data_IF_122049401528
#
_entry.id   IF_122049401528
#
_cell.length_a   1.000
_cell.length_b   1.000
_cell.length_c   1.000
_cell.angle_alpha   90.00
_cell.angle_beta   90.00
_cell.angle_gamma   90.00
#
_symmetry.space_group_name_H-M   'P 1'
#
loop_
_entity.id
_entity.type
_entity.pdbx_description
1 polymer ?
#
# COMPACT_ATOMS: atom_id res chain seq x y z
N UNK A 1 -22.86 14.57 4.98
CA UNK A 1 -21.76 15.49 5.12
C UNK A 1 -20.12 15.58 5.09
N UNK A 2 -20.27 14.36 4.95
CA UNK A 2 -18.53 13.52 5.42
C UNK A 2 -18.01 13.11 4.18
N UNK A 3 -18.05 12.83 2.79
CA UNK A 3 -17.95 12.21 1.54
C UNK A 3 -17.04 13.24 0.79
N UNK A 4 -16.53 14.12 1.31
CA UNK A 4 -15.91 15.44 0.90
C UNK A 4 -14.29 15.55 1.45
N UNK A 5 -14.01 14.81 2.57
CA UNK A 5 -13.12 15.07 3.57
C UNK A 5 -11.97 14.10 2.69
N UNK A 6 -10.75 14.66 2.74
CA UNK A 6 -9.61 13.41 2.16
C UNK A 6 -9.45 12.96 4.00
N UNK A 7 -9.54 11.27 3.68
CA UNK A 7 -9.15 10.58 4.52
C UNK A 7 -8.18 9.53 4.04
N UNK A 8 -7.47 8.50 5.05
CA UNK A 8 -6.36 8.05 4.78
C UNK A 8 -6.51 6.97 4.07
N UNK A 9 -5.53 6.09 3.08
CA UNK A 9 -5.28 5.68 2.00
C UNK A 9 -6.08 4.23 2.73
N UNK A 10 -6.89 3.96 1.71
CA UNK A 10 -8.34 2.70 2.08
C UNK A 10 -7.16 1.34 1.84
N UNK A 11 -5.83 1.23 0.88
CA UNK A 11 -4.90 0.12 1.15
C UNK A 11 -3.83 0.48 0.91
N UNK A 12 -2.97 -0.27 1.67
CA UNK A 12 -1.30 -0.34 1.46
C UNK A 12 -0.93 0.05 0.31
N UNK A 13 -1.83 -0.72 -1.09
CA UNK A 13 -0.98 -0.92 -2.56
C UNK A 13 -1.63 1.26 -2.76
N UNK A 14 -2.57 1.62 -2.83
CA UNK A 14 -2.96 3.08 -2.43
C UNK A 14 -2.17 4.35 -2.04
N UNK A 15 -1.53 3.53 -0.32
CA UNK A 15 -0.26 4.10 0.12
C UNK A 15 1.14 3.94 -0.19
N UNK A 16 1.22 3.11 -0.88
CA UNK A 16 2.18 3.08 -1.71
C UNK A 16 2.45 3.84 -2.77
N UNK A 17 1.39 4.30 -3.78
CA UNK A 17 1.41 4.48 -4.84
C UNK A 17 1.48 6.35 -4.68
N UNK A 18 0.68 6.34 -3.44
CA UNK A 18 0.62 7.82 -3.19
C UNK A 18 2.05 8.25 -2.52
N UNK A 19 3.11 7.28 -1.94
CA UNK A 19 4.32 7.61 -1.20
C UNK A 19 5.35 7.86 -2.69
N UNK A 20 4.87 6.54 -4.09
CA UNK A 20 5.78 6.73 -5.01
C UNK A 20 5.43 8.76 -5.51
N UNK A 21 4.39 9.25 -5.81
CA UNK A 21 4.21 10.06 -6.52
C UNK A 21 4.15 11.62 -5.70
N UNK A 22 4.59 10.98 -3.76
CA UNK A 22 4.95 12.58 -3.22
C UNK A 22 5.75 12.43 -2.24
N UNK A 23 7.07 11.88 -2.50
CA UNK A 23 8.66 11.52 -1.56
C UNK A 23 9.50 12.71 -1.42
N UNK A 24 9.20 13.71 -1.79
CA UNK A 24 10.29 15.09 -1.68
C UNK A 24 10.39 15.67 -0.51
N UNK A 25 8.86 15.50 0.56
CA UNK A 25 8.95 15.89 1.40
C UNK A 25 10.34 14.91 2.55
N UNK A 26 10.18 13.93 2.47
CA UNK A 26 10.82 13.02 2.97
C UNK A 26 12.47 12.79 2.28
N UNK A 27 12.81 13.45 1.46
CA UNK A 27 14.25 13.18 0.79
C UNK A 27 14.80 14.67 1.39
N UNK A 28 13.79 15.51 2.09
CA UNK A 28 14.68 17.04 2.12
C UNK A 28 15.59 16.98 3.29
N UNK A 29 16.87 17.14 3.13
CA UNK A 29 17.69 17.24 4.02
C UNK A 29 18.49 16.21 4.02
N UNK A 30 18.39 15.58 3.56
CA UNK A 30 19.15 13.59 3.06
C UNK A 30 18.98 12.96 4.07
N UNK A 31 17.44 12.84 4.44
CA UNK A 31 17.17 12.35 5.83
C UNK A 31 16.18 10.70 5.44
N UNK A 32 16.14 10.52 4.25
CA UNK A 32 15.60 9.63 3.36
C UNK A 32 16.49 9.90 1.81
N UNK A 33 16.73 8.60 1.88
CA UNK A 33 17.84 8.12 0.09
C UNK A 33 16.58 7.76 -0.35
N UNK A 34 16.81 7.87 -1.96
CA UNK A 34 15.78 7.13 -3.41
C UNK A 34 16.11 5.68 -3.08
N UNK A 35 17.32 5.70 -3.02
CA UNK A 35 17.50 3.91 -2.76
C UNK A 35 17.00 3.00 -1.62
N UNK A 36 16.81 3.79 -0.26
CA UNK A 36 15.88 3.26 1.00
C UNK A 36 15.12 3.39 0.31
N UNK A 37 14.24 4.46 -0.17
CA UNK A 37 12.31 4.33 -0.57
C UNK A 37 12.11 3.68 -1.34
N UNK A 38 12.76 3.15 -2.85
CA UNK A 38 12.62 2.74 -3.80
C UNK A 38 12.61 1.53 -2.83
N UNK A 39 13.76 0.79 -2.34
CA UNK A 39 13.72 -0.50 -1.80
C UNK A 39 12.64 -1.08 -1.36
N UNK A 40 12.47 0.12 -0.12
CA UNK A 40 11.37 -0.05 0.97
C UNK A 40 10.02 -0.53 0.17
N UNK A 41 9.79 0.33 -0.77
CA UNK A 41 8.24 0.11 -1.63
C UNK A 41 8.42 -1.26 -2.27
N UNK A 42 9.55 -1.54 -2.65
CA UNK A 42 9.52 -3.08 -3.44
C UNK A 42 9.06 -4.09 -2.57
N UNK A 43 9.73 -4.38 -1.42
CA UNK A 43 9.83 -5.36 -0.23
C UNK A 43 7.96 -5.44 0.15
N UNK A 44 7.33 -3.66 0.00
CA UNK A 44 6.11 -3.90 0.85
C UNK A 44 4.74 -4.25 -0.58
N UNK A 45 5.50 -4.21 -2.04
CA UNK A 45 4.67 -4.45 -3.32
C UNK A 45 4.66 -6.02 -3.07
N UNK A 46 5.81 -6.83 -2.76
CA UNK A 46 5.92 -8.38 -2.68
C UNK A 46 4.88 -8.59 -1.68
N UNK A 47 4.92 -7.85 -0.19
CA UNK A 47 4.17 -8.30 0.92
C UNK A 47 2.67 -8.38 0.28
N UNK A 48 2.07 -7.05 -0.74
CA UNK A 48 0.71 -6.89 -0.92
C UNK A 48 0.42 -7.77 -1.72
N UNK A 49 1.21 -8.35 -2.93
CA UNK A 49 1.31 -9.41 -3.82
C UNK A 49 0.75 -10.76 -3.34
N UNK A 50 1.82 -11.11 -2.56
CA UNK A 50 1.69 -12.58 -1.62
C UNK A 50 0.18 -12.46 -0.87
N UNK A 51 0.04 -11.65 -0.38
CA UNK A 51 -1.32 -11.41 0.20
C UNK A 51 -2.39 -11.70 -0.55
N UNK A 52 -2.29 -10.77 -1.65
CA UNK A 52 -3.54 -11.03 -2.98
C UNK A 52 -3.70 -12.73 -3.54
N UNK A 53 -2.50 -12.90 -3.76
CA UNK A 53 -2.17 -14.29 -4.35
C UNK A 53 -2.26 -15.32 -3.23
N UNK A 54 -3.19 -15.27 -2.20
CA UNK A 54 -3.53 -16.37 -1.35
C UNK A 54 -4.64 -15.94 -0.87
N UNK A 55 -5.98 -16.99 -0.97
CA UNK A 55 -6.83 -17.64 -0.67
C UNK A 55 -7.17 -17.02 0.96
N UNK A 56 -7.93 -15.78 1.38
CA UNK A 56 -8.53 -15.56 2.79
C UNK A 56 -9.49 -16.88 2.79
N UNK A 57 -9.95 -17.11 4.41
CA UNK A 57 -10.27 -18.18 4.93
C UNK A 57 -11.79 -17.84 4.96
N UNK A 58 -12.21 -16.35 5.13
CA UNK A 58 -13.32 -15.61 4.68
C UNK A 58 -14.19 -16.00 3.55
N UNK A 59 -13.44 -16.26 2.38
CA UNK A 59 -13.36 -16.28 0.83
C UNK A 59 -13.78 -17.10 0.66
N UNK A 60 -13.45 -18.90 1.53
CA UNK A 60 -14.51 -20.13 2.21
C UNK A 60 -15.68 -19.84 2.88
N UNK A 61 -15.75 -19.19 3.14
CA UNK A 61 -17.05 -19.00 3.92
C UNK A 61 -17.81 -18.37 3.14
N UNK A 62 -17.66 -17.26 2.24
CA UNK A 62 -18.34 -16.45 1.43
C UNK A 62 -18.84 -17.50 -0.24
N UNK A 63 -17.92 -17.89 -0.45
CA UNK A 63 -17.97 -18.51 -1.73
C UNK A 63 -18.50 -20.32 -2.10
N UNK A 64 -17.74 -20.78 -0.99
CA UNK A 64 -17.85 -22.34 -1.32
C UNK A 64 -19.09 -23.32 -1.18
N UNK A 65 -19.85 -23.02 -0.72
CA UNK A 65 -21.29 -23.47 -1.80
C UNK A 65 -22.02 -22.37 -1.77
N UNK A 66 -22.07 -21.55 -2.67
CA UNK A 66 -22.58 -21.34 -4.05
C UNK A 66 -22.69 -22.07 -5.30
#
# INVERSE_FOLDING_TARGET
EEAGLPTVAFSLEEALDALRADNDFLKAGDVFTDDLLEGYMELKDEECTRLRATTHPVEFEMYYSL
#
